data_IF_784358411053
#
_entry.id   IF_784358411053
#
_cell.length_a   1.000
_cell.length_b   1.000
_cell.length_c   1.000
_cell.angle_alpha   90.00
_cell.angle_beta   90.00
_cell.angle_gamma   90.00
#
_symmetry.space_group_name_H-M   'P 1'
#
loop_
_entity.id
_entity.type
_entity.pdbx_description
1 polymer ?
#
# COMPACT_ATOMS: atom_id res chain seq x y z
N UNK A 1 -3.91 31.74 7.71
CA UNK A 1 -4.28 30.21 7.81
C UNK A 1 -3.46 29.52 6.63
N UNK A 2 -3.21 30.41 6.03
CA UNK A 2 -2.41 29.81 4.31
C UNK A 2 -0.84 29.69 4.77
N UNK A 3 -0.04 30.50 5.45
CA UNK A 3 1.35 30.46 5.94
C UNK A 3 1.53 29.02 6.99
N UNK A 4 0.74 28.96 7.91
CA UNK A 4 0.66 27.85 8.62
C UNK A 4 0.40 26.67 7.96
N UNK A 5 -0.30 26.49 6.95
CA UNK A 5 -0.49 25.41 6.61
C UNK A 5 1.22 24.91 5.91
N UNK A 6 1.37 25.86 4.74
CA UNK A 6 2.51 25.73 4.12
C UNK A 6 3.93 25.44 5.10
N UNK A 7 4.06 25.98 6.33
CA UNK A 7 4.76 25.84 7.29
C UNK A 7 4.99 24.38 7.88
N UNK A 8 3.78 23.95 7.99
CA UNK A 8 2.96 22.21 8.29
C UNK A 8 3.89 21.63 7.06
N UNK A 9 3.29 21.47 6.05
CA UNK A 9 3.57 20.78 5.13
C UNK A 9 5.04 20.75 4.55
N UNK A 10 5.72 21.87 5.01
CA UNK A 10 7.27 21.52 4.48
C UNK A 10 8.26 21.11 5.45
N UNK A 11 7.69 21.01 6.73
CA UNK A 11 8.10 20.40 8.09
C UNK A 11 7.85 19.20 7.88
N UNK A 12 6.64 18.59 7.61
CA UNK A 12 6.24 17.28 7.00
C UNK A 12 7.31 16.60 6.39
N UNK A 13 7.21 17.09 5.36
CA UNK A 13 8.36 16.72 4.32
C UNK A 13 9.93 16.48 4.50
N UNK A 14 10.45 17.35 5.54
CA UNK A 14 11.70 16.95 6.11
C UNK A 14 11.96 16.36 7.03
N UNK A 15 10.76 16.09 7.74
CA UNK A 15 10.59 15.43 8.91
C UNK A 15 10.32 13.67 8.01
N UNK A 16 9.53 13.71 7.09
CA UNK A 16 9.56 12.30 6.44
C UNK A 16 10.56 11.62 5.88
N UNK A 17 11.60 12.28 5.35
CA UNK A 17 12.75 11.82 4.66
C UNK A 17 14.01 11.16 5.30
N UNK A 18 13.76 11.42 6.44
CA UNK A 18 14.71 11.02 7.48
C UNK A 18 14.04 9.06 8.23
N UNK A 19 13.18 9.38 8.15
CA UNK A 19 11.81 7.82 8.45
C UNK A 19 12.25 6.71 7.24
N UNK A 20 12.47 5.23 7.93
CA UNK A 20 12.48 3.96 7.24
C UNK A 20 11.98 4.10 6.19
N UNK A 21 10.22 4.36 5.89
CA UNK A 21 9.66 4.64 5.14
C UNK A 21 9.59 5.64 4.12
N UNK A 22 10.43 6.24 3.69
CA UNK A 22 10.76 6.86 3.09
C UNK A 22 11.82 6.14 1.36
N UNK A 23 12.33 5.32 2.01
CA UNK A 23 13.16 4.63 1.09
C UNK A 23 12.22 3.65 0.64
N UNK A 24 11.12 3.23 0.96
CA UNK A 24 9.94 2.40 0.22
C UNK A 24 9.37 3.31 -0.76
N UNK A 25 9.00 4.63 -0.38
CA UNK A 25 7.97 5.21 -1.26
C UNK A 25 9.20 5.47 -2.60
N UNK A 26 10.81 5.90 -2.16
CA UNK A 26 11.41 6.22 -3.32
C UNK A 26 11.72 4.84 -4.02
N UNK A 27 11.39 3.61 -3.86
CA UNK A 27 11.56 2.61 -4.43
C UNK A 27 10.43 2.00 -5.45
N UNK A 28 9.27 2.50 -5.01
CA UNK A 28 7.40 3.07 -5.58
C UNK A 28 8.28 4.13 -6.28
N UNK A 29 8.46 5.15 -6.49
CA UNK A 29 8.85 6.53 -7.06
C UNK A 29 9.66 5.77 -8.31
N UNK A 30 9.77 4.90 -8.46
CA UNK A 30 11.42 4.81 -9.77
C UNK A 30 10.50 4.82 -10.53
N UNK A 31 10.68 5.77 -12.14
CA UNK A 31 10.29 5.44 -13.16
C UNK A 31 10.94 3.85 -13.71
N UNK A 32 10.08 4.03 -14.95
CA UNK A 32 9.90 2.42 -15.81
C UNK A 32 11.21 2.79 -17.02
N UNK A 33 12.05 1.67 -17.02
CA UNK A 33 13.72 2.03 -17.56
C UNK A 33 13.62 1.82 -18.85
N UNK A 34 12.66 1.32 -19.46
CA UNK A 34 12.18 1.20 -21.22
C UNK A 34 11.23 0.11 -21.74
N UNK A 35 10.89 0.50 -22.68
CA UNK A 35 9.56 -0.70 -23.50
C UNK A 35 9.70 -2.11 -23.42
N UNK A 36 9.28 -2.97 -22.20
CA UNK A 36 8.52 -3.58 -22.17
C UNK A 36 7.40 -4.21 -22.51
N UNK A 37 6.87 -4.48 -23.78
CA UNK A 37 4.95 -4.47 -24.07
C UNK A 37 4.76 -5.93 -23.77
N UNK A 38 5.16 -6.40 -22.22
CA UNK A 38 4.93 -7.75 -21.36
C UNK A 38 4.64 -6.65 -19.98
N UNK A 39 4.98 -5.62 -19.54
CA UNK A 39 5.40 -5.05 -18.33
C UNK A 39 4.01 -4.29 -17.76
N UNK A 40 3.59 -3.72 -18.80
CA UNK A 40 2.23 -2.53 -18.51
C UNK A 40 0.86 -2.47 -19.80
N UNK A 41 0.70 -3.88 -19.81
CA UNK A 41 -0.47 -4.24 -21.04
C UNK A 41 -1.67 -3.64 -20.71
N UNK A 42 -1.71 -3.92 -19.32
CA UNK A 42 -3.14 -3.36 -18.68
C UNK A 42 -3.80 -1.89 -18.14
N UNK A 43 -2.90 -0.87 -18.63
CA UNK A 43 -2.83 0.18 -18.67
C UNK A 43 -3.11 0.94 -19.81
N UNK A 44 -3.14 0.11 -20.99
CA UNK A 44 -3.16 0.82 -22.66
C UNK A 44 -4.32 0.87 -22.37
N UNK A 45 -5.55 0.21 -22.25
CA UNK A 45 -6.91 0.44 -22.37
C UNK A 45 -7.11 1.37 -21.11
N UNK A 46 -6.46 1.77 -20.45
CA UNK A 46 -6.73 2.89 -19.55
C UNK A 46 -7.67 4.23 -20.19
N UNK A 47 -8.87 4.45 -19.83
CA UNK A 47 -9.87 5.35 -20.89
C UNK A 47 -9.71 6.71 -19.86
N UNK A 48 -8.28 7.09 -19.68
CA UNK A 48 -8.32 8.77 -19.13
C UNK A 48 -7.40 9.80 -20.27
N UNK A 49 -7.55 11.02 -20.17
CA UNK A 49 -6.89 11.77 -21.23
C UNK A 49 -5.41 12.56 -20.62
N UNK A 50 -5.66 12.06 -19.04
CA UNK A 50 -4.66 12.54 -17.97
C UNK A 50 -3.32 11.62 -17.93
N UNK A 51 -2.38 12.42 -18.70
CA UNK A 51 -0.80 11.87 -18.66
C UNK A 51 -0.08 10.95 -17.47
N UNK A 52 -0.74 11.77 -15.93
CA UNK A 52 -0.20 11.91 -15.38
C UNK A 52 -0.69 10.35 -14.84
N UNK A 53 -2.23 10.05 -14.77
CA UNK A 53 -2.77 8.76 -14.58
C UNK A 53 -2.49 7.36 -15.18
N UNK A 54 -2.21 8.10 -16.42
CA UNK A 54 -1.52 6.68 -17.61
C UNK A 54 -0.08 6.53 -16.85
N UNK A 55 1.26 7.48 -16.40
CA UNK A 55 1.67 7.28 -15.96
C UNK A 55 2.09 6.10 -14.19
N UNK A 56 0.92 6.38 -13.95
CA UNK A 56 1.26 6.14 -12.72
C UNK A 56 0.02 4.40 -12.89
N UNK A 57 -0.72 4.47 -13.91
CA UNK A 57 -1.15 3.14 -13.59
C UNK A 57 -0.05 2.14 -14.62
N UNK A 58 1.09 2.44 -14.90
CA UNK A 58 2.22 1.56 -15.37
C UNK A 58 3.26 1.85 -14.08
N UNK A 59 3.18 2.34 -13.61
CA UNK A 59 3.85 2.24 -11.77
C UNK A 59 3.36 1.15 -11.07
N UNK A 60 2.10 1.75 -11.10
CA UNK A 60 0.90 0.60 -10.26
C UNK A 60 1.68 -0.61 -10.68
N UNK A 61 0.96 -0.96 -12.20
CA UNK A 61 1.51 -2.79 -12.58
C UNK A 61 2.80 -3.01 -12.35
N UNK A 62 3.48 -2.76 -12.72
CA UNK A 62 5.03 -2.41 -12.50
C UNK A 62 5.48 -3.14 -11.00
N UNK A 63 5.20 -2.23 -9.89
CA UNK A 63 5.21 -2.11 -8.44
C UNK A 63 4.60 -3.55 -8.49
N UNK A 64 3.16 -3.93 -8.79
CA UNK A 64 2.53 -4.90 -8.20
C UNK A 64 2.95 -6.53 -8.58
N UNK A 65 3.90 -6.50 -9.89
CA UNK A 65 4.90 -7.55 -10.25
C UNK A 65 6.22 -7.76 -9.29
N UNK A 66 6.41 -6.73 -8.51
CA UNK A 66 7.68 -6.88 -8.14
C UNK A 66 7.59 -6.79 -6.42
N UNK A 67 6.58 -6.80 -6.02
CA UNK A 67 6.26 -5.80 -4.47
C UNK A 67 7.05 -6.69 -3.64
N UNK A 68 6.87 -8.12 -3.76
CA UNK A 68 7.02 -9.00 -3.00
C UNK A 68 8.54 -9.77 -2.90
N UNK A 69 9.54 -9.03 -3.85
CA UNK A 69 10.92 -9.42 -4.48
C UNK A 69 12.09 -7.97 -3.72
N UNK A 70 11.76 -7.24 -3.89
CA UNK A 70 11.91 -5.82 -3.91
C UNK A 70 12.68 -5.67 -2.37
N UNK A 71 14.11 -5.93 -2.26
CA UNK A 71 14.66 -5.99 -0.91
C UNK A 71 14.31 -4.94 0.07
N UNK A 72 13.78 -3.60 0.28
CA UNK A 72 13.12 -3.02 1.34
C UNK A 72 11.88 -3.67 1.27
N UNK A 73 11.18 -3.53 0.81
CA UNK A 73 9.87 -4.01 0.62
C UNK A 73 9.59 -5.33 1.01
N UNK A 74 10.28 -6.38 0.70
CA UNK A 74 10.08 -7.74 0.96
C UNK A 74 10.48 -7.96 2.56
N UNK A 75 11.42 -7.42 3.02
CA UNK A 75 11.79 -7.15 4.51
C UNK A 75 9.89 -7.11 5.53
N UNK A 76 9.34 -5.98 5.26
CA UNK A 76 8.28 -5.75 5.67
C UNK A 76 6.68 -6.75 5.83
N UNK A 77 6.31 -6.78 6.84
CA UNK A 77 4.92 -7.82 6.76
C UNK A 77 3.85 -7.68 5.43
N UNK A 78 3.65 -8.46 4.77
CA UNK A 78 2.74 -8.74 3.63
C UNK A 78 1.33 -8.08 4.00
N UNK A 79 1.22 -7.31 5.32
CA UNK A 79 0.02 -6.24 5.63
C UNK A 79 0.12 -4.85 5.15
N UNK A 80 1.59 -5.01 5.58
CA UNK A 80 2.47 -3.32 5.52
C UNK A 80 2.54 -3.12 4.23
N UNK A 81 3.03 -3.60 3.58
CA UNK A 81 3.50 -3.90 2.02
C UNK A 81 2.64 -3.21 1.40
N UNK A 82 1.06 -3.88 1.28
CA UNK A 82 0.65 -3.88 0.61
C UNK A 82 -0.50 -2.13 1.06
N UNK A 83 -0.45 -2.24 2.57
CA UNK A 83 -0.74 -0.49 2.88
C UNK A 83 0.52 0.63 2.67
N UNK A 84 1.63 0.31 2.30
CA UNK A 84 2.58 0.99 1.80
C UNK A 84 2.34 1.33 0.41
N UNK A 85 1.75 0.24 -0.37
CA UNK A 85 1.75 0.75 -1.75
C UNK A 85 0.26 1.26 -1.76
N UNK A 86 -0.40 0.95 -1.24
CA UNK A 86 -1.91 1.73 -1.62
C UNK A 86 -1.77 2.95 -1.41
N UNK A 87 -0.91 3.73 0.22
CA UNK A 87 -0.80 4.49 0.44
C UNK A 87 0.11 5.94 -0.53
N UNK A 88 1.02 4.88 -1.41
CA UNK A 88 1.66 5.67 -2.38
C UNK A 88 1.06 5.92 -3.65
N UNK A 89 0.43 4.83 -3.91
CA UNK A 89 -0.88 4.96 -4.90
C UNK A 89 -1.74 6.40 -4.79
N UNK A 90 -2.46 6.53 -3.48
CA UNK A 90 -3.64 8.01 -3.12
C UNK A 90 -2.19 8.89 -2.94
N UNK A 91 -0.91 8.86 -3.16
CA UNK A 91 0.04 10.17 -2.97
C UNK A 91 0.05 11.05 -4.11
N UNK A 92 0.33 9.63 -5.04
CA UNK A 92 0.41 9.60 -6.57
C UNK A 92 -0.82 10.40 -7.00
N UNK A 93 -2.03 9.89 -6.95
CA UNK A 93 -3.45 10.10 -7.47
C UNK A 93 -3.48 11.98 -6.89
N UNK A 94 -3.08 12.26 -5.84
CA UNK A 94 -3.43 13.84 -5.13
C UNK A 94 -2.30 14.62 -5.95
N UNK A 95 -0.72 14.04 -6.38
CA UNK A 95 0.15 14.84 -6.64
C UNK A 95 -0.57 15.22 -7.92
N UNK A 96 -1.32 14.30 -8.68
CA UNK A 96 -1.38 14.73 -10.48
C UNK A 96 -2.76 15.62 -10.40
N UNK A 97 -3.55 15.59 -9.33
CA UNK A 97 -4.94 16.35 -9.35
C UNK A 97 -4.18 17.87 -8.52
N UNK A 98 -3.13 17.80 -7.85
CA UNK A 98 -2.82 19.22 -6.80
C UNK A 98 -3.04 20.47 -7.87
N UNK A 99 -3.69 21.49 -7.50
CA UNK A 99 -4.23 22.59 -7.75
C UNK A 99 -4.96 22.46 -8.97
N UNK A 100 -5.63 21.46 -9.20
CA UNK A 100 -6.43 21.22 -10.34
C UNK A 100 -8.28 20.66 -9.64
N UNK A 101 -9.03 20.54 -10.73
CA UNK A 101 -10.16 19.60 -10.39
C UNK A 101 -10.08 18.09 -10.32
N UNK A 102 -10.06 17.66 -8.95
CA UNK A 102 -10.26 16.14 -8.99
C UNK A 102 -11.28 15.34 -10.03
N UNK A 103 -10.78 14.69 -10.83
CA UNK A 103 -11.70 13.86 -11.41
C UNK A 103 -12.21 12.94 -11.56
N UNK A 104 -13.46 12.54 -10.60
CA UNK A 104 -13.73 11.11 -10.21
C UNK A 104 -13.57 9.93 -11.10
N UNK A 105 -14.40 10.43 -12.36
CA UNK A 105 -13.83 9.49 -13.13
C UNK A 105 -12.38 8.63 -13.84
N UNK A 106 -11.87 9.90 -14.08
CA UNK A 106 -10.43 9.02 -14.10
C UNK A 106 -10.23 8.06 -12.97
N UNK A 107 -10.12 8.42 -12.09
CA UNK A 107 -9.86 7.82 -10.60
C UNK A 107 -10.73 6.89 -10.59
N UNK A 108 -11.64 6.27 -10.67
CA UNK A 108 -12.73 5.29 -10.60
C UNK A 108 -12.12 4.36 -11.96
N UNK A 109 -11.80 4.67 -12.84
CA UNK A 109 -10.89 4.29 -13.97
C UNK A 109 -9.43 3.45 -13.97
N UNK A 110 -8.88 4.53 -12.97
CA UNK A 110 -7.46 4.05 -12.75
C UNK A 110 -7.85 2.93 -11.48
N UNK A 111 -8.55 3.03 -10.33
CA UNK A 111 -8.66 2.06 -9.46
C UNK A 111 -9.79 0.47 -10.26
N UNK A 112 -9.99 0.90 -11.36
CA UNK A 112 -10.61 -0.26 -11.66
C UNK A 112 -9.78 -0.79 -12.58
N UNK A 113 -8.79 -0.52 -13.04
CA UNK A 113 -7.53 -1.22 -13.67
C UNK A 113 -6.71 -1.70 -13.18
N UNK A 114 -6.47 -1.13 -12.22
CA UNK A 114 -5.44 -1.68 -10.82
C UNK A 114 -6.24 -3.08 -10.10
N UNK A 115 -7.44 -3.12 -9.94
CA UNK A 115 -8.09 -4.15 -9.58
C UNK A 115 -7.91 -5.44 -10.50
N UNK A 116 -7.85 -4.85 -12.00
CA UNK A 116 -7.46 -5.62 -13.10
C UNK A 116 -6.43 -6.58 -13.47
N UNK A 117 -5.28 -5.77 -12.94
CA UNK A 117 -3.89 -5.97 -13.14
C UNK A 117 -3.66 -7.01 -11.89
N UNK A 118 -4.49 -7.31 -10.35
CA UNK A 118 -4.50 -7.73 -9.72
C UNK A 118 -4.94 -9.25 -9.79
N UNK A 119 -6.46 -9.35 -10.39
CA UNK A 119 -7.19 -10.74 -10.71
C UNK A 119 -6.09 -10.80 -11.84
N UNK A 120 -5.52 -10.56 -12.99
CA UNK A 120 -4.62 -11.29 -13.86
C UNK A 120 -3.64 -11.95 -13.10
N UNK A 121 -2.68 -11.13 -12.27
CA UNK A 121 -1.63 -11.65 -11.78
C UNK A 121 -1.68 -12.72 -10.81
N UNK A 122 -2.83 -12.78 -10.49
CA UNK A 122 -3.24 -13.50 -9.13
C UNK A 122 -4.12 -15.39 -10.17
N UNK A 123 -4.48 -15.09 -11.11
CA UNK A 123 -4.76 -15.93 -12.33
C UNK A 123 -3.81 -16.96 -12.79
N UNK A 124 -2.73 -15.86 -13.55
CA UNK A 124 -1.19 -15.93 -13.79
C UNK A 124 -0.85 -17.56 -13.23
N UNK A 125 -1.05 -17.10 -11.78
CA UNK A 125 0.16 -17.58 -11.07
C UNK A 125 -1.10 -18.72 -10.51
N UNK A 126 -2.14 -18.74 -10.48
CA UNK A 126 -3.06 -19.80 -10.02
C UNK A 126 -2.93 -20.43 -11.47
N UNK A 127 -2.82 -20.49 -12.57
CA UNK A 127 -2.95 -21.51 -13.76
C UNK A 127 -1.31 -22.53 -13.48
N UNK A 128 -0.45 -21.52 -13.57
CA UNK A 128 0.95 -22.13 -13.40
C UNK A 128 1.23 -22.80 -12.06
N UNK A 129 0.66 -22.86 -10.88
CA UNK A 129 1.07 -23.97 -9.88
C UNK A 129 0.03 -24.80 -10.21
N UNK A 130 -1.14 -24.39 -10.72
CA UNK A 130 -2.55 -25.68 -11.06
C UNK A 130 -1.81 -26.36 -11.72
N UNK A 131 -1.06 -25.99 -13.10
CA UNK A 131 -0.93 -27.19 -13.99
C UNK A 131 0.68 -27.63 -13.50
N UNK A 132 1.64 -27.56 -12.42
CA UNK A 132 2.15 -28.02 -11.41
C UNK A 132 1.62 -28.90 -10.45
N UNK A 133 0.67 -28.79 -9.97
CA UNK A 133 -0.24 -30.01 -8.78
C UNK A 133 -1.00 -30.95 -9.85
N UNK A 134 -1.63 -30.67 -10.85
CA UNK A 134 -1.97 -31.30 -11.40
C UNK A 134 -1.48 -31.03 -13.07
N UNK A 135 -0.02 -32.08 -13.39
CA UNK A 135 0.46 -32.07 -14.61
C UNK A 135 -0.45 -32.72 -15.52
N UNK A 136 -1.37 -32.13 -16.28
CA UNK A 136 -1.78 -32.98 -17.68
C UNK A 136 -0.97 -34.52 -17.67
N UNK A 137 -1.72 -35.50 -18.00
CA UNK A 137 -0.90 -36.82 -18.23
C UNK A 137 -0.44 -36.82 -19.96
N UNK A 138 0.65 -36.62 -20.49
CA UNK A 138 1.05 -37.04 -21.92
C UNK A 138 -0.46 -37.83 -22.47
N UNK A 139 -0.63 -37.13 -23.31
CA UNK A 139 -1.36 -38.07 -24.22
C UNK A 139 -0.07 -38.81 -24.68
N UNK A 140 -0.41 -40.24 -24.72
CA UNK A 140 -0.02 -41.33 -25.16
C UNK A 140 -0.11 -40.98 -26.56
N UNK A 141 0.93 -41.07 -27.01
CA UNK A 141 0.57 -40.68 -28.83
C UNK A 141 0.18 -41.76 -29.52
N UNK A 142 -1.67 -41.68 -29.82
CA UNK A 142 -2.00 -42.52 -30.57
C UNK A 142 -3.71 -42.23 -30.57
N UNK A 143 -3.56 -41.45 -31.95
CA UNK A 143 -4.86 -40.97 -32.85
C UNK A 143 -5.72 -39.85 -32.28
N UNK A 144 -5.65 -39.15 -32.77
CA UNK A 144 -6.90 -37.85 -32.91
C UNK A 144 -7.36 -36.44 -32.51
N UNK A 145 -6.61 -35.65 -33.41
CA UNK A 145 -6.79 -34.02 -33.34
C UNK A 145 -8.73 -34.27 -33.40
N UNK A 146 -9.00 -33.65 -32.41
CA UNK A 146 -10.04 -32.98 -32.22
C UNK A 146 -10.60 -32.10 -31.18
N UNK A 147 -10.92 -30.79 -31.06
CA UNK A 147 -10.69 -29.85 -30.18
C UNK A 147 -11.72 -29.89 -28.93
N UNK A 148 -11.58 -28.96 -27.94
CA UNK A 148 -11.79 -29.41 -26.49
C UNK A 148 -13.40 -28.96 -26.85
N UNK A 149 -14.16 -29.55 -27.36
CA UNK A 149 -15.77 -29.77 -27.36
C UNK A 149 -16.15 -29.69 -25.93
N UNK A 150 -16.94 -28.71 -25.64
CA UNK A 150 -17.50 -28.78 -23.91
C UNK A 150 -18.29 -30.01 -23.98
N UNK A 151 -18.09 -31.29 -23.29
CA UNK A 151 -18.89 -32.37 -23.21
C UNK A 151 -18.11 -33.50 -22.97
N UNK A 152 -17.55 -33.37 -22.11
CA UNK A 152 -16.95 -34.66 -21.15
C UNK A 152 -17.14 -34.62 -19.41
N UNK A 153 -18.47 -34.15 -19.39
CA UNK A 153 -19.02 -34.50 -17.93
C UNK A 153 -19.09 -36.18 -17.47
N UNK A 154 -18.68 -37.15 -18.88
CA UNK A 154 -18.53 -38.81 -17.97
C UNK A 154 -17.11 -39.48 -17.60
N UNK A 155 -16.59 -38.82 -17.66
CA UNK A 155 -14.54 -39.64 -17.09
C UNK A 155 -15.02 -39.25 -15.68
N UNK A 156 -15.11 -40.35 -14.73
CA UNK A 156 -15.24 -40.18 -13.26
C UNK A 156 -13.63 -40.06 -13.25
N UNK A 157 -13.07 -38.57 -12.77
CA UNK A 157 -11.81 -38.42 -12.56
C UNK A 157 -11.34 -39.14 -11.35
N UNK A 158 -10.47 -39.79 -11.07
CA UNK A 158 -9.94 -40.33 -9.60
C UNK A 158 -10.24 -38.93 -8.65
N UNK A 159 -10.95 -39.30 -7.69
CA UNK A 159 -10.85 -38.31 -6.50
C UNK A 159 -9.85 -37.70 -6.39
N UNK A 160 -8.86 -36.63 -5.80
CA UNK A 160 -7.98 -35.77 -5.30
C UNK A 160 -7.49 -36.44 -4.19
N UNK A 161 -6.17 -36.89 -3.74
CA UNK A 161 -5.87 -37.93 -2.64
C UNK A 161 -5.54 -37.41 -1.54
N UNK A 162 -5.76 -35.59 -1.72
CA UNK A 162 -5.84 -34.88 -0.84
C UNK A 162 -6.46 -33.37 -0.73
N UNK A 163 -7.18 -33.16 -0.46
CA UNK A 163 -7.86 -31.45 -0.44
C UNK A 163 -6.56 -30.45 -0.36
N UNK A 164 -6.74 -29.53 -1.68
CA UNK A 164 -5.85 -28.41 -1.43
C UNK A 164 -6.24 -26.94 -1.03
N UNK A 165 -5.42 -26.48 -0.46
CA UNK A 165 -5.64 -24.99 0.04
C UNK A 165 -6.21 -24.15 -1.05
N UNK A 166 -6.54 -23.26 -0.87
CA UNK A 166 -7.32 -22.13 -2.01
C UNK A 166 -5.32 -21.38 -2.44
N UNK A 167 -4.47 -21.32 -1.36
CA UNK A 167 -3.25 -20.57 -0.97
C UNK A 167 -2.11 -21.67 -1.68
N UNK A 168 -2.05 -22.60 -2.03
CA UNK A 168 -1.84 -23.80 -2.52
C UNK A 168 -1.72 -23.74 -4.78
N UNK A 169 -2.53 -22.92 -4.93
CA UNK A 169 -3.18 -22.41 -6.02
C UNK A 169 -3.10 -21.24 -6.70
N UNK A 170 -2.54 -20.44 -5.72
CA UNK A 170 -2.39 -19.13 -6.12
C UNK A 170 -1.31 -18.54 -5.33
N UNK A 171 0.60 -18.40 -5.34
CA UNK A 171 1.07 -17.74 -4.30
C UNK A 171 1.45 -16.32 -4.97
N UNK A 172 0.33 -15.67 -5.30
CA UNK A 172 0.19 -14.20 -5.87
C UNK A 172 -0.41 -13.59 -4.47
N UNK A 173 0.60 -12.63 -4.10
CA UNK A 173 -0.49 -11.75 -2.60
C UNK A 173 -0.62 -10.48 -3.51
N UNK A 174 -2.19 -10.48 -3.68
CA UNK A 174 -2.84 -9.30 -4.83
C UNK A 174 -2.93 -8.11 -3.72
N UNK A 175 -2.98 -7.30 -3.78
CA UNK A 175 -2.92 -5.58 -3.32
C UNK A 175 -4.23 -5.02 -3.77
N UNK A 176 -5.75 -5.22 -3.27
CA UNK A 176 -6.70 -4.79 -4.33
C UNK A 176 -6.53 -3.47 -3.51
N UNK A 177 -7.08 -2.45 -4.38
CA UNK A 177 -7.89 -0.94 -3.39
C UNK A 177 -8.61 -1.79 -2.69
N UNK A 178 -8.20 -1.54 -1.22
CA UNK A 178 -8.65 -1.19 0.41
C UNK A 178 -9.48 0.14 0.03
N UNK A 179 -10.99 -0.03 0.28
CA UNK A 179 -11.86 1.05 0.50
C UNK A 179 -11.44 1.15 2.20
N UNK A 180 -10.18 1.64 2.90
CA UNK A 180 -10.18 2.20 4.09
C UNK A 180 -9.89 3.83 3.93
N UNK A 181 -9.72 4.14 3.03
CA UNK A 181 -10.07 5.32 2.51
C UNK A 181 -10.43 5.97 1.31
N UNK A 182 -10.85 7.53 1.30
CA UNK A 182 -11.26 8.41 -0.08
C UNK A 182 -9.91 8.96 -0.18
N UNK A 183 -9.59 9.78 -1.50
CA UNK A 183 -8.35 10.26 -1.72
C UNK A 183 -8.07 11.26 -1.03
N UNK A 184 -8.84 12.00 0.24
CA UNK A 184 -9.00 12.86 1.29
C UNK A 184 -8.54 12.41 2.33
N UNK A 185 -8.46 11.14 2.68
CA UNK A 185 -8.15 10.46 4.27
C UNK A 185 -7.32 10.10 3.99
N UNK A 186 -6.59 9.56 2.67
CA UNK A 186 -5.26 8.76 2.55
C UNK A 186 -3.73 9.31 3.04
N UNK A 187 -3.84 11.17 2.93
CA UNK A 187 -2.97 11.45 3.54
C UNK A 187 -2.78 11.61 5.22
N UNK A 188 -3.70 11.86 5.34
CA UNK A 188 -4.01 11.49 7.32
C UNK A 188 -3.76 10.29 7.66
N UNK A 189 -3.50 9.22 6.82
CA UNK A 189 -3.22 7.41 7.15
C UNK A 189 -2.11 7.86 6.84
N UNK A 190 -1.10 7.98 5.87
CA UNK A 190 -0.11 7.83 5.49
C UNK A 190 0.86 8.71 6.91
N UNK A 191 0.25 9.68 7.30
CA UNK A 191 0.55 10.27 8.12
C UNK A 191 0.62 9.52 9.43
N UNK A 192 -0.10 9.44 10.00
CA UNK A 192 -0.37 8.41 11.04
C UNK A 192 0.64 7.27 11.10
N UNK A 193 0.47 6.43 10.08
CA UNK A 193 0.52 5.16 9.45
C UNK A 193 2.58 5.35 9.79
N UNK A 194 3.45 6.33 9.25
CA UNK A 194 4.46 6.34 9.06
C UNK A 194 5.09 7.41 10.46
N UNK A 195 4.31 7.59 11.41
CA UNK A 195 4.36 8.41 12.77
C UNK A 195 4.50 7.04 13.53
N UNK A 196 3.70 5.77 13.40
CA UNK A 196 3.57 5.04 14.49
C UNK A 196 5.13 4.14 13.64
N UNK A 197 5.16 3.74 12.71
CA UNK A 197 6.54 2.71 12.08
C UNK A 197 7.92 3.56 13.17
N UNK A 198 7.81 4.58 13.03
CA UNK A 198 9.00 5.60 13.35
C UNK A 198 9.06 6.42 14.91
N UNK A 199 7.90 5.70 15.84
CA UNK A 199 7.89 6.25 17.33
C UNK A 199 9.24 6.09 17.87
N UNK A 200 10.09 5.12 17.65
CA UNK A 200 11.81 5.12 18.01
C UNK A 200 12.30 6.11 18.02
N UNK A 201 12.85 6.09 16.49
CA UNK A 201 13.60 7.43 16.14
C UNK A 201 13.49 8.50 16.88
N UNK A 202 12.20 8.94 16.68
CA UNK A 202 11.69 10.58 17.52
C UNK A 202 11.91 10.48 18.97
N UNK A 203 11.91 9.64 19.74
CA UNK A 203 12.78 9.55 21.41
C UNK A 203 14.02 9.62 21.15
N UNK A 204 14.68 9.42 19.88
CA UNK A 204 16.31 9.22 19.96
C UNK A 204 16.82 10.92 19.60
N UNK A 205 16.62 11.87 19.33
CA UNK A 205 16.69 13.19 18.53
C UNK A 205 16.95 14.15 19.45
N UNK A 206 17.28 13.91 20.91
CA UNK A 206 16.27 14.94 21.58
C UNK A 206 17.06 16.42 21.50
N UNK A 207 17.78 16.53 20.86
CA UNK A 207 18.63 18.05 21.65
C UNK A 207 18.25 19.37 19.73
N UNK A 208 18.38 18.97 18.72
CA UNK A 208 18.23 19.98 17.77
C UNK A 208 17.18 20.01 16.83
N UNK A 209 16.62 19.04 16.72
CA UNK A 209 14.98 18.53 15.78
C UNK A 209 13.74 18.90 16.65
N UNK A 210 13.91 18.50 18.22
CA UNK A 210 13.16 18.69 18.99
C UNK A 210 11.75 19.75 18.90
N UNK A 211 12.26 20.74 18.54
CA UNK A 211 11.24 21.80 18.30
C UNK A 211 9.84 21.20 16.75
N UNK A 212 10.88 20.70 15.63
CA UNK A 212 10.04 19.99 14.49
C UNK A 212 9.07 19.02 14.80
N UNK A 213 9.49 18.26 15.42
CA UNK A 213 8.65 16.63 15.69
C UNK A 213 7.78 16.94 16.59
N UNK A 214 8.15 18.15 17.78
CA UNK A 214 7.04 18.72 18.70
C UNK A 214 6.07 19.07 17.72
N UNK A 215 5.84 19.51 16.95
CA UNK A 215 5.15 20.37 15.75
C UNK A 215 4.65 19.28 15.01
N UNK A 216 5.73 18.24 14.47
CA UNK A 216 4.61 17.27 13.67
C UNK A 216 3.82 16.12 14.75
N UNK A 217 4.58 16.19 15.98
CA UNK A 217 3.26 14.89 16.96
C UNK A 217 2.24 16.07 17.47
N UNK A 218 2.01 17.34 17.21
CA UNK A 218 1.13 18.11 17.41
C UNK A 218 0.29 18.01 16.25
N UNK A 219 0.51 18.09 15.18
CA UNK A 219 -0.52 18.00 14.32
C UNK A 219 -1.15 16.36 14.03
N UNK A 220 -0.12 15.32 14.27
CA UNK A 220 -0.64 14.11 14.35
C UNK A 220 -1.55 13.65 15.92
N UNK A 221 -1.68 14.25 16.69
CA UNK A 221 -2.20 14.53 18.12
C UNK A 221 -3.77 14.74 17.40
N UNK A 222 -4.07 15.83 16.44
CA UNK A 222 -5.47 16.28 15.55
C UNK A 222 -5.82 15.18 14.78
N UNK A 223 -5.13 14.49 13.88
CA UNK A 223 -5.68 13.47 13.59
C UNK A 223 -5.76 12.07 13.89
N UNK A 224 -5.19 11.57 15.13
CA UNK A 224 -5.10 10.65 15.60
C UNK A 224 -6.18 10.82 16.61
N UNK A 225 -6.92 11.96 17.45
CA UNK A 225 -7.92 11.99 17.70
C UNK A 225 -9.27 12.24 16.91
N UNK A 226 -8.98 12.60 16.18
CA UNK A 226 -10.18 12.57 14.91
C UNK A 226 -10.39 11.21 14.73
N UNK A 227 -9.93 10.35 14.10
CA UNK A 227 -9.74 8.72 13.70
C UNK A 227 -10.45 8.00 14.93
N UNK A 228 -10.22 8.33 15.85
CA UNK A 228 -10.45 7.65 17.46
C UNK A 228 -12.18 8.03 17.24
N UNK A 229 -12.91 9.65 17.12
CA UNK A 229 -13.61 9.61 17.28
C UNK A 229 -14.77 9.43 16.03
N UNK A 230 -14.54 9.85 14.88
CA UNK A 230 -15.17 9.44 14.06
C UNK A 230 -15.34 8.34 13.31
N UNK A 231 -14.34 7.52 13.64
CA UNK A 231 -14.70 6.17 12.57
C UNK A 231 -13.79 4.95 13.75
N UNK A 232 -14.22 5.54 14.99
CA UNK A 232 -14.24 4.68 16.29
C UNK A 232 -13.06 3.40 16.10
N UNK A 233 -11.88 3.97 15.70
CA UNK A 233 -10.85 3.31 15.01
C UNK A 233 -9.95 2.51 16.58
N UNK A 234 -10.46 2.97 17.45
CA UNK A 234 -10.08 2.13 19.15
C UNK A 234 -11.35 1.82 20.06
N UNK A 235 -12.58 2.09 19.84
CA UNK A 235 -13.91 1.21 19.99
C UNK A 235 -13.62 -0.23 20.06
N UNK A 236 -13.99 -1.31 20.72
CA UNK A 236 -13.63 -2.76 20.85
C UNK A 236 -15.34 -3.60 20.37
N UNK A 237 -16.43 -2.19 20.46
CA UNK A 237 -17.34 -3.18 20.09
C UNK A 237 -17.46 -3.30 18.84
N UNK A 238 -16.69 -2.73 17.72
CA UNK A 238 -17.34 -2.37 16.29
C UNK A 238 -16.07 -3.36 15.59
N UNK A 239 -15.15 -4.03 15.77
CA UNK A 239 -13.15 -4.53 15.53
C UNK A 239 -13.08 -3.17 14.90
N UNK A 240 -11.96 -3.03 14.93
CA UNK A 240 -11.13 -2.11 14.68
C UNK A 240 -10.69 -2.49 13.18
N UNK A 241 -11.71 -1.74 12.31
CA UNK A 241 -11.56 -1.16 10.86
C UNK A 241 -10.11 -0.31 10.64
N UNK A 242 -9.73 -0.14 11.27
CA UNK A 242 -8.38 0.63 11.53
C UNK A 242 -7.25 0.13 11.90
N UNK A 243 -7.43 -1.31 11.73
CA UNK A 243 -6.15 -2.59 12.87
C UNK A 243 -5.57 -2.60 11.43
N UNK A 244 -5.15 -1.94 10.11
CA UNK A 244 -4.07 -2.08 9.28
C UNK A 244 -2.96 -0.87 9.75
N UNK A 245 -3.51 0.02 10.19
CA UNK A 245 -2.89 1.15 10.28
C UNK A 245 -2.74 2.09 11.52
N UNK A 246 -3.67 1.99 12.45
CA UNK A 246 -4.08 2.55 13.31
C UNK A 246 -3.94 1.74 14.58
N UNK A 247 -2.80 2.66 15.60
CA UNK A 247 -2.30 1.89 16.67
C UNK A 247 -3.33 2.24 17.85
N UNK A 248 -3.65 1.59 18.83
CA UNK A 248 -4.31 2.55 20.00
C UNK A 248 -3.96 2.23 21.28
N UNK A 249 -2.81 1.74 21.37
CA UNK A 249 -2.07 1.11 22.91
C UNK A 249 -1.57 2.77 23.18
N UNK A 250 -1.33 3.00 24.24
CA UNK A 250 -0.74 4.15 25.10
C UNK A 250 0.39 4.44 24.51
N UNK A 251 1.44 4.11 24.77
CA UNK A 251 2.67 3.78 23.94
C UNK A 251 2.64 4.57 22.42
N UNK A 252 1.94 4.78 21.45
CA UNK A 252 1.60 5.24 20.31
C UNK A 252 0.65 6.48 20.77
N UNK A 253 0.16 6.87 21.50
CA UNK A 253 -0.84 8.23 21.74
C UNK A 253 -0.03 9.23 21.23
N UNK A 254 0.14 9.84 20.74
CA UNK A 254 0.65 11.47 20.62
C UNK A 254 0.13 12.57 21.72
N UNK A 255 -0.90 12.32 22.40
CA UNK A 255 -0.78 12.56 23.70
C UNK A 255 0.29 11.92 24.60
N UNK A 256 0.83 10.88 24.95
CA UNK A 256 1.41 10.57 25.70
C UNK A 256 2.38 10.78 25.37
N UNK A 257 3.34 10.77 24.01
CA UNK A 257 4.40 11.09 23.56
C UNK A 257 4.88 12.39 23.68
N UNK A 258 3.82 13.27 23.49
CA UNK A 258 4.24 14.90 23.72
C UNK A 258 4.17 14.67 24.84
N UNK A 259 4.03 14.51 26.44
CA UNK A 259 4.18 14.74 27.39
C UNK A 259 5.35 13.85 28.11
N UNK A 260 6.25 13.18 27.19
CA UNK A 260 6.94 12.25 27.39
C UNK A 260 8.18 13.05 26.69
N UNK A 261 8.09 13.62 25.55
CA UNK A 261 8.94 14.71 24.61
C UNK A 261 9.35 15.64 25.45
N UNK A 262 10.43 15.47 26.21
CA UNK A 262 11.39 16.81 26.94
C UNK A 262 12.41 17.69 25.85
N UNK A 263 11.48 18.30 25.42
CA UNK A 263 12.39 19.24 24.57
C UNK A 263 13.22 20.36 24.96
N UNK A 264 13.46 20.60 26.65
CA UNK A 264 13.91 21.26 27.39
C UNK A 264 14.84 20.27 28.37
N UNK A 265 16.37 19.39 28.14
CA UNK A 265 16.61 19.00 29.05
C UNK A 265 18.82 19.13 28.43
N UNK A 266 18.80 20.49 28.67
CA UNK A 266 20.10 20.30 29.58
C UNK A 266 20.68 21.69 29.62
N UNK A 267 20.07 22.38 30.55
CA UNK A 267 20.74 23.43 30.68
C UNK A 267 21.02 23.08 32.37
N UNK A 268 22.34 22.20 32.47
CA UNK A 268 22.56 21.78 33.76
C UNK A 268 23.04 23.37 34.54
N UNK A 269 22.74 24.29 34.75
CA UNK A 269 23.61 25.32 35.66
C UNK A 269 24.67 24.68 36.03
N UNK A 270 25.73 24.70 36.19
CA UNK A 270 27.24 24.78 37.28
C UNK A 270 26.99 25.42 38.12
N UNK A 271 26.95 25.48 39.04
CA UNK A 271 26.85 26.52 40.60
C UNK A 271 28.52 26.14 40.81
#
# INVERSE_FOLDING_TARGET
>A
MGEFLLEIIHLTEDALTELASHEIFTVLNNDITTNGDSVTKHCEDLKTTNDDMKKLCKKIERNLKTLNETDKIKQERYRDRRLYFSLWVFDEIYKAYKGKLINKADIDELLLEWNKINYHLMYQDFNKNYKSIFPVRPNTAGGDNNGITSGSWNRKSKPPTRLFSNGEFSKYKPCFYNPVCTLDRCNDIKDLYEKFENIKEIFSTKNEKCEKYYKYLAYIQGLYEKRKKEYNCCDIFFGNLCEGYFKCEKKYDPNNILRILNCYSNVSYVQ
#
